data_IF_626908976496
#
_entry.id   IF_626908976496
#
_cell.length_a   1.000
_cell.length_b   1.000
_cell.length_c   1.000
_cell.angle_alpha   90.00
_cell.angle_beta   90.00
_cell.angle_gamma   90.00
#
_symmetry.space_group_name_H-M   'P 1'
#
loop_
_entity.id
_entity.type
_entity.pdbx_description
1 polymer ?
#
# COMPACT_ATOMS: atom_id res chain seq x y z
N UNK A 1 -6.45 -19.10 -5.59
CA UNK A 1 -6.68 -18.35 -5.63
C UNK A 1 -6.41 -17.60 -5.53
N UNK A 2 -4.61 -18.01 -5.23
CA UNK A 2 -3.75 -17.08 -4.97
C UNK A 2 -3.57 -15.78 -5.84
N UNK A 3 -3.76 -15.77 -6.89
CA UNK A 3 -4.24 -14.89 -7.65
C UNK A 3 -5.15 -13.94 -7.12
N UNK A 4 -5.48 -14.13 -6.83
CA UNK A 4 -6.75 -13.38 -5.52
C UNK A 4 -6.32 -12.45 -4.84
N UNK A 5 -5.05 -12.55 -4.54
CA UNK A 5 -4.15 -11.78 -3.64
C UNK A 5 -4.81 -10.07 -3.61
N UNK A 6 -5.67 -9.90 -2.70
CA UNK A 6 -5.98 -8.10 -2.88
C UNK A 6 -5.28 -7.92 -1.64
N UNK A 7 -4.11 -6.96 -1.84
CA UNK A 7 -4.02 -6.50 -1.02
C UNK A 7 -4.31 -5.00 -0.03
N UNK A 8 -5.08 -4.50 -1.02
CA UNK A 8 -6.09 -3.47 -1.03
C UNK A 8 -6.99 -3.76 0.24
N UNK A 9 -7.83 -5.07 0.17
CA UNK A 9 -8.68 -5.42 0.73
C UNK A 9 -8.33 -6.36 2.30
N UNK A 10 -6.72 -6.49 1.72
CA UNK A 10 -6.47 -7.09 3.47
C UNK A 10 -5.79 -5.98 3.71
N UNK A 11 -5.39 -5.16 3.65
CA UNK A 11 -5.11 -3.74 4.23
C UNK A 11 -6.27 -2.89 4.97
N UNK A 12 -7.52 -3.03 4.16
CA UNK A 12 -7.95 -2.01 4.70
C UNK A 12 -9.09 -3.06 5.97
N UNK A 13 -8.93 -4.68 5.94
CA UNK A 13 -9.25 -5.17 6.87
C UNK A 13 -8.70 -5.06 7.91
N UNK A 14 -7.41 -4.84 7.67
CA UNK A 14 -6.46 -4.84 9.07
C UNK A 14 -6.38 -3.28 9.48
N UNK A 15 -6.66 -2.38 8.74
CA UNK A 15 -6.64 -1.40 9.30
C UNK A 15 -8.21 -0.80 10.31
N UNK A 16 -9.02 -1.52 9.59
CA UNK A 16 -10.48 -1.53 9.96
C UNK A 16 -10.50 -2.48 11.73
N UNK A 17 -9.86 -3.45 11.54
CA UNK A 17 -9.80 -3.82 13.00
C UNK A 17 -8.66 -3.46 13.80
N UNK A 18 -8.01 -2.48 13.30
CA UNK A 18 -7.13 -1.57 14.87
C UNK A 18 -7.60 -0.41 14.67
N UNK A 19 -9.26 0.05 14.33
CA UNK A 19 -9.56 0.95 14.50
C UNK A 19 -8.60 2.20 13.77
N UNK A 20 -7.76 1.97 13.12
CA UNK A 20 -7.10 3.24 12.29
C UNK A 20 -8.29 3.92 11.12
N UNK A 21 -9.57 3.33 11.04
CA UNK A 21 -10.17 3.81 9.51
C UNK A 21 -9.36 3.69 8.46
N UNK A 22 -9.86 4.33 7.48
CA UNK A 22 -9.31 3.78 6.08
C UNK A 22 -8.11 4.17 5.72
N UNK A 23 -7.43 3.09 4.44
CA UNK A 23 -6.16 3.52 4.17
C UNK A 23 -6.57 4.55 2.82
N UNK A 24 -5.63 5.87 2.76
CA UNK A 24 -5.56 6.44 1.50
C UNK A 24 -4.39 6.19 0.80
N UNK A 25 -4.70 6.40 -0.64
CA UNK A 25 -3.82 6.34 -1.71
C UNK A 25 -3.50 7.53 -2.36
N UNK A 26 -1.65 7.68 -2.19
CA UNK A 26 -0.87 9.03 -2.84
C UNK A 26 -0.51 8.38 -3.95
N UNK A 27 -0.67 8.72 -5.47
CA UNK A 27 0.05 8.17 -6.49
C UNK A 27 0.48 9.67 -7.27
N UNK A 28 1.92 9.34 -7.54
CA UNK A 28 1.87 10.22 -8.95
C UNK A 28 2.85 9.63 -9.99
N UNK A 29 2.92 10.15 -10.77
CA UNK A 29 3.82 9.41 -11.84
C UNK A 29 4.84 10.66 -12.20
N UNK A 30 6.04 9.57 -13.01
CA UNK A 30 6.98 10.26 -13.44
C UNK A 30 7.50 9.56 -14.83
N UNK A 31 8.49 10.62 -15.55
CA UNK A 31 9.15 9.83 -16.77
C UNK A 31 8.22 10.28 -17.55
N UNK A 32 8.34 10.01 -19.33
CA UNK A 32 7.87 10.68 -20.75
C UNK A 32 6.62 9.14 -20.36
N UNK A 33 6.06 10.17 -21.28
CA UNK A 33 4.67 9.13 -21.53
C UNK A 33 4.76 7.78 -21.93
N UNK A 34 5.91 7.88 -22.58
CA UNK A 34 6.56 5.85 -23.22
C UNK A 34 7.13 4.82 -22.00
N UNK A 35 7.58 5.48 -21.17
CA UNK A 35 7.88 5.12 -19.63
C UNK A 35 7.63 5.62 -18.46
N UNK A 36 6.44 5.57 -18.47
CA UNK A 36 5.92 6.27 -17.11
C UNK A 36 6.16 5.50 -15.76
N UNK A 37 6.74 5.83 -14.94
CA UNK A 37 6.65 4.89 -13.53
C UNK A 37 5.70 5.81 -12.36
N UNK A 38 5.04 4.62 -11.89
CA UNK A 38 4.04 5.64 -10.86
C UNK A 38 4.68 5.16 -9.04
N UNK A 39 4.23 5.84 -8.45
CA UNK A 39 4.83 5.58 -7.32
C UNK A 39 3.47 5.88 -6.49
N UNK A 40 2.90 4.78 -5.59
CA UNK A 40 1.78 5.23 -4.55
C UNK A 40 2.44 5.19 -3.14
N UNK A 41 1.82 6.13 -2.34
CA UNK A 41 1.87 5.80 -0.85
C UNK A 41 0.46 5.44 0.00
N UNK A 42 0.57 4.74 0.76
CA UNK A 42 -0.34 4.54 1.59
C UNK A 42 -0.43 5.19 3.10
N UNK A 43 -1.44 6.10 3.25
CA UNK A 43 -1.65 6.98 4.16
C UNK A 43 -2.78 6.42 5.41
N UNK A 44 -2.14 5.87 6.62
CA UNK A 44 -3.17 5.72 7.66
C UNK A 44 -2.80 6.82 8.85
N UNK A 45 -4.52 6.62 9.38
CA UNK A 45 -4.03 7.66 10.59
C UNK A 45 -3.18 8.77 10.42
N UNK A 46 -2.85 9.22 9.37
CA UNK A 46 -1.90 10.65 9.05
C UNK A 46 -0.48 10.07 8.63
N UNK A 47 -0.46 9.01 8.87
CA UNK A 47 1.12 8.55 8.97
C UNK A 47 1.26 8.06 7.24
N UNK A 48 2.67 8.03 6.83
CA UNK A 48 2.50 6.84 5.68
C UNK A 48 3.53 5.30 6.27
N UNK A 49 2.62 4.46 5.57
CA UNK A 49 3.02 3.21 5.96
C UNK A 49 3.63 2.18 5.17
N UNK A 50 3.35 2.69 3.54
CA UNK A 50 4.04 1.85 2.54
C UNK A 50 4.31 2.57 1.29
N UNK A 51 4.98 2.30 0.55
CA UNK A 51 4.86 2.83 -0.75
C UNK A 51 5.60 1.51 -1.80
N UNK A 52 5.24 2.26 -2.95
CA UNK A 52 5.04 0.82 -4.26
C UNK A 52 5.33 1.91 -5.52
N UNK A 53 6.47 1.09 -6.21
CA UNK A 53 6.33 1.57 -7.67
C UNK A 53 6.07 0.64 -8.75
N UNK A 54 5.66 1.00 -9.71
CA UNK A 54 4.88 0.38 -10.43
C UNK A 54 4.62 0.87 -12.20
N UNK A 55 4.33 0.32 -13.11
CA UNK A 55 4.38 0.79 -14.70
C UNK A 55 3.11 1.18 -14.64
N UNK A 56 2.12 0.95 -13.97
CA UNK A 56 0.53 1.30 -13.43
C UNK A 56 0.23 1.90 -11.98
N UNK A 57 -0.87 2.40 -12.15
CA UNK A 57 -1.28 2.95 -11.22
C UNK A 57 -1.83 1.73 -10.03
N UNK A 58 -2.29 0.87 -10.61
CA UNK A 58 -3.02 -0.53 -10.04
C UNK A 58 -1.50 -1.00 -9.59
N UNK A 59 -0.84 -1.41 -10.27
CA UNK A 59 0.64 -1.77 -9.63
C UNK A 59 1.73 -1.42 -8.42
N UNK A 60 1.63 -0.08 -8.43
CA UNK A 60 2.22 0.47 -7.77
C UNK A 60 0.91 0.59 -6.26
N UNK A 61 -0.31 0.53 -6.86
CA UNK A 61 -1.04 0.85 -5.40
C UNK A 61 -1.08 -0.84 -4.29
N UNK A 62 -0.76 -1.61 -5.53
CA UNK A 62 -0.65 -3.14 -4.92
C UNK A 62 0.44 -3.13 -4.24
N UNK A 63 1.32 -2.79 -4.52
CA UNK A 63 2.73 -2.52 -4.20
C UNK A 63 2.91 -2.04 -2.70
N UNK A 64 2.33 -0.64 -2.78
CA UNK A 64 1.90 0.21 -1.82
C UNK A 64 1.57 -0.49 -0.30
N UNK A 65 0.26 -1.26 -0.83
CA UNK A 65 -0.94 -1.43 0.46
C UNK A 65 0.07 -3.06 0.62
N UNK A 66 0.82 -3.63 0.07
CA UNK A 66 1.44 -4.83 0.72
C UNK A 66 2.70 -5.08 1.47
N UNK A 67 3.49 -3.09 1.10
CA UNK A 67 3.81 -2.48 1.99
C UNK A 67 3.54 -2.10 3.27
N UNK A 68 2.21 -1.19 2.85
CA UNK A 68 1.98 -1.14 4.29
C UNK A 68 1.49 -1.87 5.29
N UNK A 69 0.50 -3.15 4.33
CA UNK A 69 -0.10 -4.22 5.70
C UNK A 69 1.07 -4.92 6.16
N UNK A 70 2.31 -5.12 5.30
CA UNK A 70 3.34 -5.56 6.17
C UNK A 70 4.11 -4.77 6.96
N UNK A 71 3.88 -3.26 7.03
CA UNK A 71 4.52 -2.32 8.16
C UNK A 71 3.73 -2.86 9.13
N UNK A 72 2.38 -2.62 9.06
CA UNK A 72 1.52 -2.62 10.28
C UNK A 72 1.45 -3.95 10.70
N UNK A 73 1.59 -5.06 10.46
CA UNK A 73 1.18 -6.40 11.08
C UNK A 73 2.79 -6.97 11.65
N UNK A 74 3.87 -6.22 10.49
CA UNK A 74 5.04 -6.71 11.47
C UNK A 74 5.46 -5.87 12.61
N UNK A 75 4.41 -4.86 12.60
CA UNK A 75 4.84 -4.02 14.04
C UNK A 75 5.05 -5.21 15.14
N UNK A 76 4.19 -6.06 15.08
CA UNK A 76 4.17 -6.99 16.39
C UNK A 76 5.30 -7.99 16.72
N UNK A 77 5.89 -7.93 15.45
CA UNK A 77 6.86 -8.76 15.60
C UNK A 77 8.32 -8.17 15.71
N UNK A 78 8.58 -7.29 15.22
CA UNK A 78 9.81 -6.14 15.19
C UNK A 78 9.96 -5.86 16.68
N UNK A 79 8.97 -5.90 17.86
CA UNK A 79 9.43 -5.90 18.96
C UNK A 79 10.98 -6.37 19.49
N UNK A 80 11.18 -7.46 18.38
CA UNK A 80 12.48 -8.47 19.15
C UNK A 80 13.87 -7.52 19.11
#
# INVERSE_FOLDING_TARGET
MGAGLDWKSSLQELTASRGLGGATYLVTSTGPDHDKEFTASVVVAESEYGTGVGRTKKEAELKAAAAAWNALSGDLTSAD
#
